data_IF_737826211604
#
_entry.id   IF_737826211604
#
_cell.length_a   1.000
_cell.length_b   1.000
_cell.length_c   1.000
_cell.angle_alpha   90.00
_cell.angle_beta   90.00
_cell.angle_gamma   90.00
#
_symmetry.space_group_name_H-M   'P 1'
#
loop_
_entity.id
_entity.type
_entity.pdbx_description
1 polymer ?
#
# COMPACT_ATOMS: atom_id res chain seq x y z
N UNK A 1 6.42 27.45 -33.82
CA UNK A 1 6.04 25.81 -33.15
C UNK A 1 7.13 25.96 -31.56
N UNK A 2 6.73 26.09 -30.63
CA UNK A 2 6.81 26.20 -29.37
C UNK A 2 7.67 24.70 -28.89
N UNK A 3 8.86 24.48 -28.90
CA UNK A 3 9.56 24.00 -28.25
C UNK A 3 9.08 23.43 -26.89
N UNK A 4 8.62 22.83 -26.91
CA UNK A 4 8.76 22.26 -24.75
C UNK A 4 9.80 22.30 -24.51
N UNK A 5 10.81 22.14 -23.83
CA UNK A 5 11.95 21.40 -22.95
C UNK A 5 11.18 20.18 -22.88
N UNK A 6 11.17 19.25 -23.49
CA UNK A 6 11.59 17.86 -22.86
C UNK A 6 12.28 17.53 -21.53
N UNK A 7 11.85 17.80 -20.81
CA UNK A 7 12.19 17.07 -19.07
C UNK A 7 12.62 15.92 -19.03
N UNK A 8 13.36 15.25 -19.70
CA UNK A 8 13.84 13.93 -19.76
C UNK A 8 13.96 13.45 -17.83
N UNK A 9 13.40 12.63 -17.81
CA UNK A 9 13.42 12.27 -16.41
C UNK A 9 14.88 11.95 -15.81
N UNK A 10 15.27 13.05 -15.12
CA UNK A 10 16.64 12.32 -14.37
C UNK A 10 16.58 10.99 -13.75
N UNK A 11 17.73 10.18 -14.82
CA UNK A 11 17.39 8.94 -14.19
C UNK A 11 17.99 8.75 -13.08
N UNK A 12 17.26 8.39 -12.38
CA UNK A 12 17.38 7.86 -10.44
C UNK A 12 18.31 6.32 -10.52
N UNK A 13 19.45 6.53 -10.97
CA UNK A 13 20.33 5.64 -11.21
C UNK A 13 20.23 4.28 -9.08
N UNK A 14 19.39 3.32 -9.39
CA UNK A 14 19.02 2.10 -8.28
C UNK A 14 20.32 1.19 -8.81
N UNK A 15 20.94 0.98 -7.34
CA UNK A 15 21.84 -0.52 -7.78
C UNK A 15 20.90 -1.00 -8.31
N UNK A 16 21.57 -2.70 -8.81
CA UNK A 16 20.71 -3.65 -9.73
C UNK A 16 19.93 -4.29 -8.55
N UNK A 17 19.15 -5.28 -8.45
CA UNK A 17 18.46 -6.03 -7.52
C UNK A 17 19.31 -7.83 -7.95
N UNK A 18 19.29 -8.91 -6.92
CA UNK A 18 19.24 -10.03 -7.32
C UNK A 18 18.23 -10.63 -8.16
N UNK A 19 18.62 -11.42 -8.82
CA UNK A 19 17.81 -12.65 -9.93
C UNK A 19 16.62 -13.18 -9.20
N UNK A 20 15.51 -13.34 -9.79
CA UNK A 20 14.21 -13.33 -9.10
C UNK A 20 14.19 -15.10 -9.08
N UNK A 21 14.85 -15.48 -9.83
CA UNK A 21 14.52 -17.15 -9.84
C UNK A 21 15.69 -17.91 -8.91
N UNK A 22 15.26 -18.95 -9.42
CA UNK A 22 15.75 -20.20 -8.42
C UNK A 22 15.12 -20.39 -7.06
N UNK A 23 14.23 -20.07 -6.69
CA UNK A 23 14.17 -20.08 -5.27
C UNK A 23 12.86 -19.19 -4.59
N UNK A 24 12.32 -19.40 -3.29
CA UNK A 24 11.22 -18.65 -2.86
C UNK A 24 11.87 -16.88 -2.14
N UNK A 25 10.88 -15.96 -1.86
CA UNK A 25 11.76 -14.99 -1.39
C UNK A 25 12.40 -14.94 -0.10
N UNK A 26 12.32 -16.07 0.69
CA UNK A 26 13.32 -15.81 1.57
C UNK A 26 14.70 -16.27 0.38
N UNK A 27 15.05 -17.42 0.15
CA UNK A 27 16.32 -17.19 -0.67
C UNK A 27 16.12 -16.03 -1.71
N UNK A 28 15.97 -14.88 -2.36
CA UNK A 28 15.88 -13.75 -2.82
C UNK A 28 15.98 -12.84 -1.77
N UNK A 29 15.39 -12.70 -0.21
CA UNK A 29 15.82 -11.60 0.48
C UNK A 29 17.62 -11.84 0.82
N UNK A 30 18.08 -13.37 1.24
CA UNK A 30 19.04 -13.60 1.55
C UNK A 30 19.97 -12.85 0.44
N UNK A 31 20.31 -13.11 -0.84
CA UNK A 31 20.99 -12.20 -1.49
C UNK A 31 20.83 -11.17 -2.13
N UNK A 32 20.16 -10.09 -1.63
CA UNK A 32 19.93 -8.81 -0.93
C UNK A 32 21.06 -7.89 -0.73
N UNK A 33 21.87 -7.16 -1.49
CA UNK A 33 22.94 -6.35 -1.33
C UNK A 33 22.62 -4.97 -2.09
N UNK A 34 23.79 -4.22 -1.86
CA UNK A 34 24.18 -2.99 -2.37
C UNK A 34 23.29 -2.25 -1.50
N UNK A 35 22.83 -2.31 -0.59
CA UNK A 35 21.88 -1.09 0.25
C UNK A 35 20.56 -1.52 0.22
N UNK A 36 19.61 -2.12 -0.38
CA UNK A 36 18.84 -2.73 -0.01
C UNK A 36 18.92 -3.71 1.37
N UNK A 37 17.52 -3.10 1.68
CA UNK A 37 17.07 -3.95 2.99
C UNK A 37 15.43 -4.41 2.79
N UNK A 38 15.41 -5.74 3.26
CA UNK A 38 13.45 -6.25 3.31
C UNK A 38 13.10 -5.39 4.06
N UNK A 39 12.15 -5.05 4.15
CA UNK A 39 11.42 -4.35 5.02
C UNK A 39 9.70 -5.15 5.29
N UNK A 40 9.65 -5.78 6.44
CA UNK A 40 8.38 -6.64 6.65
C UNK A 40 6.99 -5.56 7.41
N UNK A 41 7.04 -4.57 7.79
CA UNK A 41 6.21 -3.13 7.87
C UNK A 41 6.86 -1.88 8.07
N UNK A 42 5.98 -0.81 7.79
CA UNK A 42 6.38 0.51 8.19
C UNK A 42 5.64 1.25 8.91
N UNK A 43 5.53 1.83 10.30
CA UNK A 43 5.36 2.72 11.16
C UNK A 43 3.91 1.66 11.77
N UNK A 44 3.97 0.42 11.91
CA UNK A 44 3.36 -0.31 12.76
C UNK A 44 2.23 -0.89 11.83
N UNK A 45 2.06 -0.51 10.12
CA UNK A 45 1.69 -1.38 9.05
C UNK A 45 2.75 -2.45 8.90
N UNK A 46 1.57 -3.83 8.74
CA UNK A 46 2.87 -5.41 7.79
C UNK A 46 2.55 -4.74 6.36
N UNK A 47 3.58 -4.89 5.80
CA UNK A 47 4.26 -5.38 4.58
C UNK A 47 4.43 -6.33 4.04
N UNK A 48 3.53 -6.65 2.56
CA UNK A 48 3.59 -7.99 2.37
C UNK A 48 3.54 -9.01 2.60
N UNK A 49 3.50 -10.49 2.21
CA UNK A 49 2.74 -11.87 2.35
C UNK A 49 3.70 -12.77 1.64
N UNK A 50 4.99 -12.83 3.14
CA UNK A 50 6.02 -13.42 2.87
C UNK A 50 6.04 -15.38 3.41
N UNK A 51 6.87 -15.72 1.92
CA UNK A 51 7.66 -15.27 1.20
C UNK A 51 7.13 -15.32 -0.05
N UNK A 52 5.88 -15.03 -0.19
CA UNK A 52 5.73 -15.01 -1.70
C UNK A 52 5.48 -13.50 -2.24
N UNK A 53 5.17 -12.48 -1.57
CA UNK A 53 5.64 -10.79 -1.54
C UNK A 53 6.23 -10.78 -0.85
N UNK A 54 7.80 -10.54 -1.03
CA UNK A 54 8.73 -9.28 -0.33
C UNK A 54 9.09 -8.50 -0.68
N UNK A 55 9.16 -7.01 0.40
CA UNK A 55 9.36 -5.62 -0.61
C UNK A 55 10.82 -5.43 0.64
N UNK A 56 11.54 -4.72 -0.42
CA UNK A 56 12.96 -4.20 -0.15
C UNK A 56 13.22 -2.88 -0.51
N UNK A 57 13.92 -2.26 0.65
CA UNK A 57 13.51 -0.58 0.70
C UNK A 57 15.23 -0.12 -0.04
N UNK A 58 15.74 0.82 -0.49
CA UNK A 58 17.17 1.41 -0.72
C UNK A 58 16.98 2.78 -0.35
N UNK A 59 18.13 2.88 -0.20
CA UNK A 59 18.28 4.41 0.85
C UNK A 59 19.78 5.12 0.75
N UNK A 60 19.62 6.12 -0.58
CA UNK A 60 20.88 6.88 -0.25
C UNK A 60 20.52 8.67 -0.15
N UNK A 61 20.19 9.08 0.91
CA UNK A 61 20.40 10.33 1.17
C UNK A 61 21.17 11.37 1.12
N UNK A 62 22.30 10.91 -0.21
CA UNK A 62 23.69 11.38 -0.17
C UNK A 62 23.31 11.92 -1.92
N UNK A 63 22.51 10.81 -2.26
CA UNK A 63 22.14 10.85 -4.20
C UNK A 63 20.67 10.97 -4.18
N UNK A 64 19.59 11.53 -2.80
CA UNK A 64 18.65 11.58 -2.69
C UNK A 64 17.66 10.75 -3.39
N UNK A 65 18.35 9.39 -3.93
CA UNK A 65 17.44 8.23 -4.21
C UNK A 65 17.05 7.17 -3.41
N UNK A 66 15.65 7.07 -3.35
CA UNK A 66 15.00 5.92 -2.62
C UNK A 66 13.92 4.97 -3.61
N UNK A 67 14.62 4.21 -3.07
CA UNK A 67 14.59 2.95 -4.00
C UNK A 67 13.03 1.57 -3.46
N UNK A 68 12.11 1.48 -3.98
CA UNK A 68 11.12 0.05 -3.60
C UNK A 68 11.61 -1.03 -4.69
N UNK A 69 11.88 -2.15 -4.33
CA UNK A 69 12.43 -3.60 -4.71
C UNK A 69 10.51 -4.65 -4.88
N UNK A 70 10.47 -5.21 -5.06
CA UNK A 70 9.17 -5.94 -4.32
C UNK A 70 9.75 -7.34 -5.35
N UNK A 71 9.72 -8.51 -4.55
CA UNK A 71 9.89 -9.52 -5.21
C UNK A 71 8.27 -10.29 -5.38
N UNK A 72 8.07 -11.14 -5.94
CA UNK A 72 6.39 -11.48 -6.71
C UNK A 72 6.37 -12.75 -7.01
N UNK A 73 6.90 -13.85 -6.19
CA UNK A 73 6.67 -15.20 -6.55
C UNK A 73 7.81 -15.42 -8.32
N UNK A 74 9.24 -14.77 -8.13
CA UNK A 74 9.99 -15.04 -9.07
C UNK A 74 10.15 -14.18 -10.34
N UNK A 75 8.93 -12.99 -10.00
CA UNK A 75 9.35 -11.85 -10.51
C UNK A 75 9.66 -10.25 -9.39
N UNK A 76 10.23 -8.98 -9.88
CA UNK A 76 10.94 -8.49 -9.21
C UNK A 76 10.36 -7.00 -9.97
N UNK A 77 9.52 -6.09 -8.99
CA UNK A 77 9.22 -4.91 -10.07
C UNK A 77 10.12 -3.70 -8.81
N UNK A 78 10.63 -2.47 -9.41
CA UNK A 78 11.52 -1.91 -8.68
C UNK A 78 11.35 -0.43 -9.13
N UNK A 79 10.67 0.70 -8.40
CA UNK A 79 10.62 1.95 -8.50
C UNK A 79 11.74 2.93 -7.70
N UNK A 80 11.78 4.09 -8.69
CA UNK A 80 12.42 5.00 -7.43
C UNK A 80 12.22 6.15 -7.03
N UNK A 81 12.09 6.82 -6.18
CA UNK A 81 11.92 8.32 -6.02
C UNK A 81 12.71 9.18 -4.93
N UNK A 82 11.92 10.19 -5.46
CA UNK A 82 13.34 11.59 -4.99
C UNK A 82 13.38 11.58 -3.30
N UNK A 83 11.94 11.16 -3.18
CA UNK A 83 12.10 11.40 -1.56
C UNK A 83 12.05 10.14 -0.63
N UNK A 84 12.19 9.71 0.68
CA UNK A 84 11.46 8.79 1.70
C UNK A 84 10.54 8.50 1.94
N UNK A 85 9.83 9.48 1.78
CA UNK A 85 7.73 10.18 2.25
C UNK A 85 7.25 9.25 1.00
N UNK A 86 7.69 9.24 -0.61
CA UNK A 86 6.94 9.06 -1.44
C UNK A 86 6.75 7.29 -1.53
N UNK A 87 8.26 7.11 -1.72
CA UNK A 87 8.88 5.63 -1.43
C UNK A 87 7.67 4.77 -0.38
N UNK A 88 7.80 5.58 0.99
CA UNK A 88 7.14 4.80 2.18
C UNK A 88 5.35 4.42 2.06
N UNK A 89 5.22 5.80 1.44
CA UNK A 89 3.15 5.54 0.98
C UNK A 89 3.66 4.94 -0.23
N UNK A 90 4.01 4.87 -1.39
CA UNK A 90 3.76 3.81 -2.31
C UNK A 90 3.66 2.53 -1.59
N UNK A 91 4.95 2.39 -0.73
CA UNK A 91 5.01 1.06 -0.31
C UNK A 91 3.66 0.46 0.46
N UNK A 92 3.24 1.48 1.53
CA UNK A 92 2.07 1.08 1.86
C UNK A 92 0.60 1.13 1.37
N UNK A 93 0.64 1.88 0.26
CA UNK A 93 -0.49 2.05 -0.62
C UNK A 93 -0.93 0.43 -1.24
N UNK A 94 0.34 -0.21 -1.96
CA UNK A 94 0.18 -1.19 -2.76
C UNK A 94 0.48 -2.52 -2.15
N UNK A 95 1.29 -2.55 -0.95
CA UNK A 95 1.69 -3.65 -0.21
C UNK A 95 1.19 -4.01 1.52
N UNK A 96 0.39 -3.03 1.67
CA UNK A 96 0.22 -3.38 3.75
C UNK A 96 -1.07 -4.51 3.03
N UNK A 97 -1.02 -5.66 4.25
CA UNK A 97 -1.60 -6.67 4.35
C UNK A 97 -3.05 -6.52 5.04
N UNK A 98 -3.54 -4.76 5.51
CA UNK A 98 -4.78 -4.34 6.08
C UNK A 98 -5.60 -3.51 4.81
N UNK A 99 -4.41 -2.97 3.85
CA UNK A 99 -5.01 -2.21 2.19
C UNK A 99 -6.25 -3.32 1.71
N UNK A 100 -6.60 -3.91 2.49
CA UNK A 100 -7.79 -4.70 1.64
C UNK A 100 -9.07 -4.86 2.31
N UNK A 101 -9.24 -4.02 3.20
CA UNK A 101 -10.25 -4.03 4.13
C UNK A 101 -11.46 -2.51 4.09
N UNK A 102 -11.92 -2.01 2.63
CA UNK A 102 -12.23 -1.25 2.42
C UNK A 102 -13.50 -1.27 1.27
N UNK A 103 -13.89 -2.27 1.83
CA UNK A 103 -14.87 -2.90 0.24
C UNK A 103 -15.87 -4.40 1.04
N UNK A 104 -17.36 -4.01 1.56
CA UNK A 104 -17.72 -4.79 2.04
C UNK A 104 -18.48 -5.64 2.88
N UNK A 105 -18.96 -5.04 3.24
CA UNK A 105 -19.96 -6.34 4.70
C UNK A 105 -20.68 -5.74 6.20
N UNK A 106 -21.54 -4.99 5.74
CA UNK A 106 -23.24 -4.46 6.36
C UNK A 106 -23.95 -3.65 5.89
N UNK A 107 -24.30 -3.19 5.01
CA UNK A 107 -25.96 -2.80 4.83
C UNK A 107 -26.29 -3.97 5.33
N UNK A 108 -27.48 -3.78 6.46
CA UNK A 108 -28.59 -3.75 7.03
C UNK A 108 -28.95 -3.45 8.32
N UNK A 109 -29.27 -2.55 8.53
CA UNK A 109 -31.13 -2.63 9.24
C UNK A 109 -31.49 -1.13 9.54
N UNK A 110 -31.78 -0.88 8.92
CA UNK A 110 -32.96 0.85 8.87
C UNK A 110 -34.05 0.15 7.96
N UNK A 111 -35.02 -0.76 8.17
CA UNK A 111 -36.10 -0.65 7.69
C UNK A 111 -37.08 -0.12 9.00
N UNK A 112 -37.62 1.13 9.22
CA UNK A 112 -38.79 1.36 9.55
C UNK A 112 -40.04 1.11 9.24
N UNK A 113 -40.67 -0.12 9.69
CA UNK A 113 -41.93 -0.70 8.74
C UNK A 113 -42.78 0.55 9.65
N UNK A 114 -43.18 1.44 9.13
CA UNK A 114 -44.75 2.15 9.02
C UNK A 114 -45.93 1.42 9.33
N UNK A 115 -46.42 0.50 10.25
CA UNK A 115 -47.67 0.65 10.27
C UNK A 115 -48.13 1.15 11.52
N UNK A 116 -49.09 1.71 10.76
CA UNK A 116 -49.82 2.40 11.83
C UNK A 116 -50.72 1.90 12.31
N UNK A 117 -51.31 2.06 13.65
CA UNK A 117 -52.53 1.80 14.35
C UNK A 117 -52.56 2.72 16.01
N UNK A 118 -54.01 3.55 15.86
CA UNK A 118 -54.10 3.39 17.09
C UNK A 118 -54.16 4.50 18.38
N UNK A 119 -55.06 5.43 18.24
CA UNK A 119 -55.16 6.24 19.43
C UNK A 119 -54.61 7.87 19.85
N UNK A 120 -55.03 8.46 19.22
CA UNK A 120 -55.13 9.81 19.82
C UNK A 120 -56.65 9.15 20.74
N UNK A 121 -56.64 10.26 21.62
CA UNK A 121 -58.04 10.58 22.08
C UNK A 121 -57.26 11.36 23.42
N UNK A 122 -56.88 12.26 23.70
CA UNK A 122 -56.42 13.25 25.04
C UNK A 122 -58.16 13.96 24.86
N UNK A 123 -59.18 13.93 24.92
CA UNK A 123 -60.06 14.99 25.61
C UNK A 123 -60.35 15.26 26.83
N UNK A 124 -60.17 15.76 26.98
CA UNK A 124 -60.17 16.80 28.40
C UNK A 124 -61.65 16.68 29.11
N UNK A 125 -61.66 17.38 30.53
CA UNK A 125 -62.75 18.23 31.08
C UNK A 125 -63.67 17.37 32.06
N UNK A 126 -64.80 17.75 32.85
CA UNK A 126 -64.25 18.14 34.45
C UNK A 126 -65.27 17.91 35.24
N UNK A 127 -65.17 17.58 36.39
CA UNK A 127 -66.01 19.00 37.84
C UNK A 127 -65.22 18.22 38.74
#
# INVERSE_FOLDING_TARGET
MSETPNTAPVAMTLPPVPDPTGGDGYDWMAKLDRGWRPVAGIKGTMIGDWPYVVVAHYDSPATGAYGVTVYLEGDVETHAYTSRTERDRHTVLKYAEDAQDEGDGHGERTEPHRDANGGVDGHSRPV
#
